data_IF_661949834137
#
_entry.id   IF_661949834137
#
_cell.length_a   1.000
_cell.length_b   1.000
_cell.length_c   1.000
_cell.angle_alpha   90.00
_cell.angle_beta   90.00
_cell.angle_gamma   90.00
#
_symmetry.space_group_name_H-M   'P 1'
#
loop_
_entity.id
_entity.type
_entity.pdbx_description
1 polymer ?
#
# COMPACT_ATOMS: atom_id res chain seq x y z
N UNK A 1 8.42 -22.50 10.66
CA UNK A 1 8.23 -21.50 11.83
C UNK A 1 6.45 -21.12 10.78
N UNK A 2 5.52 -20.85 11.62
CA UNK A 2 4.38 -20.36 11.72
C UNK A 2 4.26 -18.95 12.04
N UNK A 3 3.94 -17.90 11.16
CA UNK A 3 4.31 -16.68 10.89
C UNK A 3 2.60 -16.26 12.04
N UNK A 4 2.99 -15.65 13.00
CA UNK A 4 2.76 -15.37 14.04
C UNK A 4 1.54 -14.11 13.36
N UNK A 5 0.58 -14.24 12.95
CA UNK A 5 -0.57 -13.50 12.34
C UNK A 5 -0.89 -12.58 13.78
N UNK A 6 -1.30 -11.19 14.08
CA UNK A 6 -1.98 -10.59 14.34
C UNK A 6 -3.37 -10.07 13.92
N UNK A 7 -4.52 -10.58 14.32
CA UNK A 7 -5.99 -9.60 13.58
C UNK A 7 -5.93 -8.65 13.74
N UNK A 8 -6.33 -7.51 12.94
CA UNK A 8 -6.94 -6.66 13.40
C UNK A 8 -8.41 -6.08 12.87
N UNK A 9 -9.29 -5.83 14.29
CA UNK A 9 -10.70 -5.52 13.77
C UNK A 9 -11.07 -4.05 13.95
N UNK A 10 -12.14 -3.90 13.26
CA UNK A 10 -12.70 -1.77 13.49
C UNK A 10 -13.55 -1.98 15.01
N UNK A 11 -13.46 -0.66 15.61
CA UNK A 11 -14.34 -0.69 15.81
C UNK A 11 -15.64 0.13 15.63
N UNK A 12 -16.43 -0.31 16.42
CA UNK A 12 -18.18 -0.23 15.71
C UNK A 12 -18.81 1.01 16.48
N UNK A 13 -18.06 1.37 17.53
CA UNK A 13 -18.68 2.43 18.53
C UNK A 13 -17.76 4.03 17.87
N UNK A 14 -17.00 3.95 17.41
CA UNK A 14 -15.95 5.01 16.93
C UNK A 14 -16.94 4.99 15.69
N UNK A 15 -17.53 6.66 15.38
CA UNK A 15 -18.26 6.72 13.86
C UNK A 15 -16.74 6.41 12.69
N UNK A 16 -15.51 7.17 13.16
CA UNK A 16 -14.79 6.75 11.91
C UNK A 16 -14.26 5.17 11.11
N UNK A 17 -14.21 4.55 12.21
CA UNK A 17 -13.66 3.00 12.02
C UNK A 17 -15.14 2.53 11.51
N UNK A 18 -16.27 2.89 12.02
CA UNK A 18 -17.38 2.53 11.28
C UNK A 18 -17.59 2.47 9.99
N UNK A 19 -17.43 4.18 9.63
CA UNK A 19 -16.91 4.41 8.18
C UNK A 19 -16.24 3.18 7.47
N UNK A 20 -15.15 3.72 7.60
CA UNK A 20 -13.90 2.33 7.24
C UNK A 20 -14.55 1.10 6.88
N UNK A 21 -15.27 0.26 7.48
CA UNK A 21 -15.85 -0.59 7.52
C UNK A 21 -16.68 -0.70 7.00
N UNK A 22 -17.53 0.05 6.65
CA UNK A 22 -18.74 0.24 5.82
C UNK A 22 -18.41 0.32 4.47
N UNK A 23 -17.02 1.07 4.36
CA UNK A 23 -16.16 1.16 3.08
C UNK A 23 -15.92 -0.14 2.46
N UNK A 24 -14.63 -0.49 3.23
CA UNK A 24 -13.67 -1.94 3.24
C UNK A 24 -14.73 -2.89 2.97
N UNK A 25 -16.33 -3.27 3.24
CA UNK A 25 -17.53 -4.10 3.34
C UNK A 25 -17.77 -4.11 2.16
N UNK A 26 -17.98 -2.92 0.81
CA UNK A 26 -18.10 -2.96 -0.09
C UNK A 26 -17.34 -4.22 -1.51
N UNK A 27 -15.89 -4.13 -0.36
CA UNK A 27 -14.99 -5.09 -1.66
C UNK A 27 -14.32 -6.32 -0.79
N UNK A 28 -14.49 -7.42 -1.66
CA UNK A 28 -12.94 -8.42 -1.22
C UNK A 28 -12.04 -8.12 -0.41
N UNK A 29 -12.24 -8.02 0.61
CA UNK A 29 -10.93 -6.89 1.65
C UNK A 29 -9.64 -7.43 1.07
N UNK A 30 -9.60 -8.65 1.07
CA UNK A 30 -8.43 -9.33 0.54
C UNK A 30 -7.42 -8.49 -1.09
N UNK A 31 -8.50 -8.33 -1.56
CA UNK A 31 -8.26 -7.41 -2.78
C UNK A 31 -8.07 -6.45 -2.34
N UNK A 32 -8.96 -5.49 -1.56
CA UNK A 32 -8.82 -4.22 -1.41
C UNK A 32 -7.72 -3.80 -0.78
N UNK A 33 -6.78 -4.38 -0.02
CA UNK A 33 -5.67 -4.42 1.11
C UNK A 33 -4.23 -4.79 0.13
N UNK A 34 -4.64 -5.47 -1.07
CA UNK A 34 -3.53 -5.83 -1.71
C UNK A 34 -3.62 -4.11 -2.80
N UNK A 35 -4.94 -3.68 -3.27
CA UNK A 35 -4.78 -2.94 -4.13
C UNK A 35 -4.05 -1.60 -3.27
N UNK A 36 -4.33 -1.19 -1.77
CA UNK A 36 -4.08 -0.18 -0.81
C UNK A 36 -2.36 -0.12 -0.54
N UNK A 37 -1.76 -1.79 -0.28
CA UNK A 37 -0.37 -1.60 -0.26
C UNK A 37 -0.19 -1.34 -1.85
N UNK A 38 -0.43 -1.55 -2.97
CA UNK A 38 0.18 -1.31 -4.16
C UNK A 38 0.11 -0.02 -4.39
N UNK A 39 -0.83 0.98 -4.30
CA UNK A 39 -0.80 2.09 -4.06
C UNK A 39 0.37 3.13 -3.13
N UNK A 40 0.25 2.19 -2.47
CA UNK A 40 1.01 3.12 -1.27
C UNK A 40 2.53 2.97 -1.67
N UNK A 41 2.72 1.53 -1.83
CA UNK A 41 4.35 1.99 -2.80
C UNK A 41 4.34 2.14 -3.93
N UNK A 42 3.21 2.64 -4.74
CA UNK A 42 3.15 3.35 -5.77
C UNK A 42 3.47 4.90 -6.02
N UNK A 43 2.87 5.32 -4.74
CA UNK A 43 2.90 6.38 -4.09
C UNK A 43 4.23 7.27 -3.67
N UNK A 44 4.51 6.09 -2.57
CA UNK A 44 5.85 6.41 -1.83
C UNK A 44 7.23 5.95 -2.62
N UNK A 45 7.13 5.73 -3.77
CA UNK A 45 7.99 6.04 -5.22
C UNK A 45 7.84 7.11 -5.85
N UNK A 46 8.77 8.42 -5.95
CA UNK A 46 7.95 9.09 -7.31
C UNK A 46 8.02 8.26 -8.21
N UNK A 47 7.05 8.42 -8.77
CA UNK A 47 6.41 7.84 -10.17
C UNK A 47 7.67 7.47 -11.28
N UNK A 48 8.32 6.63 -10.99
CA UNK A 48 9.01 6.38 -12.31
C UNK A 48 8.18 5.80 -12.97
N UNK A 49 8.41 6.53 -14.69
CA UNK A 49 7.33 5.56 -15.65
C UNK A 49 7.80 4.14 -15.71
N UNK A 50 7.59 3.26 -15.79
CA UNK A 50 7.69 1.76 -15.99
C UNK A 50 8.63 1.28 -17.04
N UNK A 51 8.88 2.34 -18.21
CA UNK A 51 9.69 1.95 -19.35
C UNK A 51 11.31 2.97 -18.92
N UNK A 52 11.64 3.39 -17.55
CA UNK A 52 12.82 4.60 -17.71
C UNK A 52 13.45 3.35 -16.87
N UNK A 53 13.47 2.71 -15.88
CA UNK A 53 14.42 1.84 -15.17
C UNK A 53 14.20 0.65 -15.74
N UNK A 54 15.46 0.39 -16.04
CA UNK A 54 15.53 -0.91 -16.93
C UNK A 54 17.36 -1.73 -16.31
N UNK A 55 17.49 -1.19 -15.53
CA UNK A 55 18.86 -1.24 -14.44
C UNK A 55 18.82 -0.90 -12.82
N UNK A 56 19.91 -1.30 -12.36
CA UNK A 56 19.70 -1.34 -10.86
C UNK A 56 20.80 0.49 -11.29
N UNK A 57 20.97 0.62 -11.87
CA UNK A 57 22.27 1.57 -12.05
C UNK A 57 21.39 3.11 -11.92
N UNK A 58 20.31 3.35 -13.45
CA UNK A 58 19.41 3.75 -13.08
C UNK A 58 18.27 4.49 -12.01
N UNK A 59 18.20 3.56 -11.14
CA UNK A 59 17.27 3.37 -9.91
C UNK A 59 18.43 4.32 -8.75
N UNK A 60 19.71 3.85 -8.80
CA UNK A 60 20.36 4.49 -7.85
C UNK A 60 20.89 6.08 -8.39
N UNK A 61 20.97 6.77 -9.33
CA UNK A 61 21.42 7.65 -10.13
C UNK A 61 19.99 8.55 -9.48
N UNK A 62 18.40 8.06 -9.97
CA UNK A 62 17.61 8.57 -9.75
C UNK A 62 17.52 8.91 -8.28
N UNK A 63 17.57 8.23 -7.24
CA UNK A 63 17.60 7.94 -5.62
C UNK A 63 18.46 9.12 -5.05
N UNK A 64 19.52 9.35 -5.89
CA UNK A 64 20.53 10.68 -5.59
C UNK A 64 19.92 12.07 -5.74
N UNK A 65 19.66 12.18 -7.12
CA UNK A 65 19.13 13.23 -7.29
C UNK A 65 17.84 13.72 -7.12
N UNK A 66 17.20 12.70 -6.21
CA UNK A 66 15.93 12.93 -4.86
C UNK A 66 16.61 13.54 -3.36
N UNK A 67 17.88 13.51 -2.73
CA UNK A 67 18.56 13.91 -1.77
C UNK A 67 19.04 15.10 -1.90
#
# INVERSE_FOLDING_TARGET
>A
MARKIRPVSFDLEDPFEKELNDHASKYKFSVYVKRLIQRDKENSFPTFNRGQIQSEEDFSEALEDYM
#
